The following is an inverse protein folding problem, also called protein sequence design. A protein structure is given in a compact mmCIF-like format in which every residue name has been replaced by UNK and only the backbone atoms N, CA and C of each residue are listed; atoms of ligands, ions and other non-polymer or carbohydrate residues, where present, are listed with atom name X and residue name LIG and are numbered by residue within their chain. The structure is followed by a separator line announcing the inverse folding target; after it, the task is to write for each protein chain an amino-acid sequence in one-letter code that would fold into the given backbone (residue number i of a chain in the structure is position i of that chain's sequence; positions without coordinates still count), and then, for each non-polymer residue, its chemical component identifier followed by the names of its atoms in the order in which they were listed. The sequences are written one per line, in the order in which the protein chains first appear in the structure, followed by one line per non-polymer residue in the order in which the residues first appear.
data_IF_359380820251
#
_entry.id   IF_359380820251
#
_cell.length_a   1.000
_cell.length_b   1.000
_cell.length_c   1.000
_cell.angle_alpha   90.00
_cell.angle_beta   90.00
_cell.angle_gamma   90.00
#
_symmetry.space_group_name_H-M   'P 1'
#
loop_
_entity.id
_entity.type
_entity.pdbx_description
1 polymer ?
#
# COMPACT_ATOMS: atom_id res chain seq x y z
N UNK A 1 5.49 15.90 5.42
CA UNK A 1 4.91 15.04 4.81
C UNK A 1 4.78 14.29 6.57
N UNK A 2 3.52 13.58 6.50
CA UNK A 2 3.66 12.57 7.17
C UNK A 2 3.84 11.43 7.32
N UNK A 3 5.13 10.90 7.65
CA UNK A 3 5.72 9.36 7.60
C UNK A 3 4.59 8.50 8.47
N UNK A 4 3.74 7.53 7.71
CA UNK A 4 3.37 6.35 8.49
C UNK A 4 4.27 5.20 8.57
N UNK A 5 4.80 5.02 9.89
CA UNK A 5 5.41 3.98 10.40
C UNK A 5 4.61 1.73 9.34
N UNK A 6 3.34 2.04 9.37
CA UNK A 6 3.23 0.89 8.52
C UNK A 6 1.76 0.71 7.71
N UNK A 7 2.06 0.11 6.55
CA UNK A 7 1.14 0.70 5.58
C UNK A 7 -0.47 -0.05 5.99
N UNK A 8 -0.95 1.24 5.11
CA UNK A 8 -2.66 1.62 5.60
C UNK A 8 -3.34 0.44 4.95
N UNK A 9 -2.70 -0.25 4.00
CA UNK A 9 -3.42 -1.25 3.67
C UNK A 9 -3.65 -2.87 4.06
N UNK A 10 -2.05 -2.92 4.32
CA UNK A 10 -1.83 -4.33 5.17
C UNK A 10 -1.37 -3.88 6.55
N UNK A 11 -1.18 -3.11 6.99
CA UNK A 11 -0.62 -3.11 8.31
C UNK A 11 0.94 -3.42 8.44
N UNK A 12 1.69 -3.48 7.03
CA UNK A 12 3.33 -3.97 6.98
C UNK A 12 4.26 -2.81 7.21
N UNK A 13 5.39 -3.23 8.04
CA UNK A 13 5.89 -2.12 8.56
C UNK A 13 6.68 -1.76 7.45
N UNK A 14 6.56 -0.11 6.97
CA UNK A 14 6.98 0.36 5.97
C UNK A 14 8.88 0.38 5.95
N UNK A 15 9.60 0.40 7.43
CA UNK A 15 11.13 0.26 7.58
C UNK A 15 11.59 -1.47 6.98
N UNK A 16 10.08 -2.37 6.78
CA UNK A 16 10.90 -3.49 6.07
C UNK A 16 10.64 -3.78 4.80
N UNK A 17 10.02 -2.61 4.14
CA UNK A 17 9.80 -2.77 2.68
C UNK A 17 11.15 -2.23 1.85
N UNK A 18 11.48 -3.39 1.09
CA UNK A 18 12.92 -2.75 0.28
C UNK A 18 12.89 -1.75 -0.59
N UNK A 19 12.06 -1.70 -1.10
CA UNK A 19 11.89 -0.62 -2.50
C UNK A 19 10.79 1.27 -1.17
N UNK A 20 11.02 1.03 -0.30
CA UNK A 20 10.98 2.37 0.88
C UNK A 20 9.47 2.80 0.97
N UNK A 21 8.63 1.77 0.27
CA UNK A 21 7.09 2.01 0.11
C UNK A 21 6.32 1.79 -1.51
N UNK A 22 5.34 2.16 -1.65
CA UNK A 22 4.60 2.15 -2.89
C UNK A 22 5.13 3.47 -3.84
N UNK A 23 4.33 3.41 -4.96
CA UNK A 23 5.02 4.64 -6.13
C UNK A 23 3.62 5.24 -6.34
N UNK A 24 3.26 6.77 -6.24
CA UNK A 24 2.40 7.19 -6.99
C UNK A 24 2.50 7.21 -8.52
N UNK A 25 1.35 7.78 -9.07
CA UNK A 25 1.34 8.00 -10.38
C UNK A 25 2.52 8.26 -11.29
N UNK A 26 2.94 9.48 -10.55
CA UNK A 26 3.90 10.66 -11.26
C UNK A 26 5.80 9.84 -10.82
N UNK A 27 5.38 8.52 -9.98
CA UNK A 27 6.99 7.91 -10.09
C UNK A 27 7.49 8.46 -8.53
N UNK A 28 6.91 9.40 -7.76
CA UNK A 28 7.18 9.57 -5.98
C UNK A 28 6.44 7.97 -5.22
N UNK A 29 7.27 8.00 -3.89
CA UNK A 29 7.50 6.88 -3.09
C UNK A 29 6.10 7.95 -2.15
N UNK A 30 5.47 6.78 -2.03
CA UNK A 30 4.23 6.99 -1.23
C UNK A 30 4.58 6.44 0.09
N UNK A 31 4.91 7.26 1.01
CA UNK A 31 4.37 7.05 2.66
C UNK A 31 3.72 6.05 3.41
N UNK A 32 2.74 6.04 2.41
CA UNK A 32 1.17 5.58 3.30
C UNK A 32 1.31 4.48 3.23
N UNK A 33 1.90 3.66 1.68
CA UNK A 33 0.97 2.23 1.67
C UNK A 33 2.91 1.74 1.11
N UNK A 34 3.27 0.51 1.10
CA UNK A 34 4.13 -0.64 1.04
C UNK A 34 4.17 -0.69 -0.63
N UNK A 35 5.60 -0.69 -0.72
CA UNK A 35 5.17 -1.48 -2.20
C UNK A 35 5.00 -2.56 -2.96
N UNK A 36 4.23 -3.80 -1.99
CA UNK A 36 3.63 -4.97 -2.04
C UNK A 36 2.02 -4.53 -2.87
N UNK A 37 1.59 -3.23 -2.15
CA UNK A 37 0.09 -2.72 -1.67
C UNK A 37 -0.20 -1.88 -2.94
N UNK A 38 0.93 -0.56 -3.18
CA UNK A 38 0.87 0.56 -4.17
C UNK A 38 1.59 0.41 -5.13
N UNK A 39 1.52 0.53 -6.50
CA UNK A 39 2.23 0.74 -7.38
C UNK A 39 1.59 1.76 -8.49
N UNK A 40 2.50 2.51 -9.12
CA UNK A 40 2.14 3.46 -9.90
C UNK A 40 0.83 4.26 -9.47
N UNK A 41 0.47 4.44 -8.81
CA UNK A 41 -0.71 5.36 -8.31
C UNK A 41 -1.88 4.29 -8.10
N UNK A 42 -2.06 3.21 -8.05
CA UNK A 42 -2.48 2.18 -8.36
C UNK A 42 -2.53 0.91 -7.18
N UNK A 43 -3.46 0.68 -6.22
CA UNK A 43 -3.59 -0.36 -5.16
C UNK A 43 -3.70 -1.56 -6.03
N UNK A 44 -2.33 -2.56 -5.83
CA UNK A 44 -2.34 -3.69 -6.34
C UNK A 44 -2.84 -4.45 -5.90
N UNK A 45 -2.59 -4.57 -4.38
CA UNK A 45 -3.52 -6.07 -3.73
C UNK A 45 -4.54 -6.07 -3.99
N UNK A 46 -5.80 -6.88 -4.13
CA UNK A 46 -7.03 -7.57 -4.55
C UNK A 46 -7.99 -6.73 -2.55
N UNK A 47 -8.85 -6.43 -3.01
CA UNK A 47 -9.53 -5.97 -2.09
C UNK A 47 -10.57 -7.22 -2.10
N UNK A 48 -9.76 -7.89 -1.63
CA UNK A 48 -10.84 -9.83 -0.77
C UNK A 48 -11.41 -9.34 0.20
N UNK A 49 -12.53 -7.83 -0.10
CA UNK A 49 -13.98 -7.64 0.95
C UNK A 49 -14.72 -9.00 -0.02
N UNK A 50 -14.57 -9.62 0.16
CA UNK A 50 -15.96 -10.67 0.40
C UNK A 50 -17.11 -9.70 1.03
N UNK A 51 -17.89 -9.15 0.58
CA UNK A 51 -18.86 -8.92 1.82
C UNK A 51 -19.98 -9.57 1.65
N UNK A 52 -20.91 -10.11 3.07
CA UNK A 52 -21.55 -10.70 3.03
C UNK A 52 -22.63 -11.59 2.11
N UNK A 53 -22.53 -11.00 1.03
CA UNK A 53 -23.33 -11.17 -0.22
C UNK A 53 -23.08 -12.53 -1.19
N UNK A 54 -21.90 -12.56 -0.78
CA UNK A 54 -21.27 -13.80 -1.18
C UNK A 54 -21.69 -15.32 -0.33
N UNK A 55 -22.12 -15.66 0.56
CA UNK A 55 -22.46 -16.76 1.01
C UNK A 55 -23.33 -17.44 0.94
#
# INVERSE_FOLDING_TARGET
MKKYEFCQSCSYPQKNDKLGGGTEAGGTISNRFCSMCYQNGAVITPPEVNTAEKM
#
